data_IF_215862108341
#
_entry.id   IF_215862108341
#
_cell.length_a   1.000
_cell.length_b   1.000
_cell.length_c   1.000
_cell.angle_alpha   90.00
_cell.angle_beta   90.00
_cell.angle_gamma   90.00
#
_symmetry.space_group_name_H-M   'P 1'
#
loop_
_entity.id
_entity.type
_entity.pdbx_description
1 polymer ?
#
# COMPACT_ATOMS: atom_id res chain seq x y z
N UNK A 1 7.95 -5.80 12.41
CA UNK A 1 6.96 -5.06 12.45
C UNK A 1 7.06 -3.95 12.51
N UNK A 2 6.32 -2.79 11.86
CA UNK A 2 6.53 -1.38 11.32
C UNK A 2 5.57 -1.01 12.29
N UNK A 3 6.90 0.52 13.11
CA UNK A 3 6.60 1.21 13.77
C UNK A 3 5.55 2.33 13.32
N UNK A 4 4.47 3.06 14.30
CA UNK A 4 3.64 4.15 13.97
C UNK A 4 4.53 5.35 13.33
N UNK A 5 5.80 5.48 14.42
CA UNK A 5 6.26 6.45 13.68
C UNK A 5 7.28 6.48 13.08
N UNK A 6 7.19 5.47 11.72
CA UNK A 6 7.64 5.70 10.99
C UNK A 6 6.70 6.49 9.59
N UNK A 7 7.54 6.98 8.15
CA UNK A 7 6.64 7.72 7.66
C UNK A 7 6.07 6.86 6.43
N UNK A 8 7.29 6.13 6.36
CA UNK A 8 6.67 4.93 5.35
C UNK A 8 6.54 3.17 5.79
N UNK A 9 6.03 2.23 4.69
CA UNK A 9 6.49 0.98 5.28
C UNK A 9 7.54 0.25 4.57
N UNK A 10 8.42 -0.05 5.04
CA UNK A 10 9.38 -0.77 4.57
C UNK A 10 9.24 -1.73 4.15
N UNK A 11 9.69 -2.10 2.21
CA UNK A 11 8.73 -2.56 1.30
C UNK A 11 10.24 -2.98 0.80
N UNK A 12 10.79 -3.94 0.11
CA UNK A 12 11.94 -4.16 -1.06
C UNK A 12 11.38 -5.14 -2.28
N UNK A 13 12.06 -4.90 -2.75
CA UNK A 13 12.07 -5.78 -4.20
C UNK A 13 13.38 -6.68 -4.36
N UNK A 14 12.88 -8.25 -3.83
CA UNK A 14 13.96 -8.75 -4.26
C UNK A 14 14.03 -9.89 -5.46
N UNK A 15 15.10 -10.61 -5.94
CA UNK A 15 15.18 -10.76 -7.39
C UNK A 15 15.80 -12.05 -6.82
N UNK A 16 15.88 -13.22 -7.31
CA UNK A 16 15.87 -14.41 -7.43
C UNK A 16 16.92 -15.11 -6.33
N UNK A 17 16.52 -15.65 -5.26
CA UNK A 17 17.34 -16.37 -4.48
C UNK A 17 17.21 -16.22 -2.99
N UNK A 18 16.65 -15.22 -2.05
CA UNK A 18 16.20 -15.15 -0.79
C UNK A 18 15.27 -15.97 -0.16
N UNK A 19 15.41 -16.56 0.66
CA UNK A 19 13.90 -17.11 1.28
C UNK A 19 13.01 -16.49 2.39
N UNK A 20 12.16 -16.26 2.23
CA UNK A 20 11.35 -15.15 2.65
C UNK A 20 10.93 -15.86 4.73
N UNK A 21 11.63 -14.92 5.49
CA UNK A 21 11.15 -15.50 6.97
C UNK A 21 9.67 -15.62 6.80
N UNK A 22 9.38 -16.03 7.87
CA UNK A 22 8.03 -16.17 8.77
C UNK A 22 7.05 -15.05 9.11
N UNK A 23 7.73 -13.68 9.58
CA UNK A 23 7.38 -12.53 9.72
C UNK A 23 7.20 -11.61 8.38
N UNK A 24 7.74 -12.19 6.95
CA UNK A 24 7.80 -11.13 5.96
C UNK A 24 6.05 -11.43 5.37
N UNK A 25 5.51 -10.48 4.45
CA UNK A 25 4.69 -10.94 3.48
C UNK A 25 5.45 -10.56 2.17
N UNK A 26 5.24 -12.07 1.04
CA UNK A 26 5.65 -11.52 -0.28
C UNK A 26 4.76 -11.84 -1.19
N UNK A 27 4.74 -10.86 -2.60
CA UNK A 27 4.08 -10.72 -3.74
C UNK A 27 4.89 -11.34 -4.61
N UNK A 28 4.28 -12.63 -5.12
CA UNK A 28 5.08 -12.88 -6.31
C UNK A 28 4.91 -12.47 -7.90
N UNK A 29 5.80 -12.74 -8.27
CA UNK A 29 5.42 -12.10 -9.98
C UNK A 29 4.85 -10.89 -10.09
N UNK A 30 4.47 -9.96 -9.10
CA UNK A 30 3.91 -9.06 -8.98
C UNK A 30 4.85 -7.99 -10.12
N UNK A 31 4.26 -6.34 -11.02
CA UNK A 31 5.12 -5.43 -11.46
C UNK A 31 5.48 -4.66 -10.19
N UNK A 32 6.53 -3.86 -10.84
CA UNK A 32 7.42 -2.88 -9.59
C UNK A 32 6.60 -1.88 -9.56
N UNK A 33 5.45 -1.80 -9.63
CA UNK A 33 4.71 -0.23 -9.19
C UNK A 33 3.70 -1.08 -8.35
N UNK A 34 3.44 -2.32 -7.95
CA UNK A 34 2.72 -2.76 -6.79
C UNK A 34 4.05 -1.93 -5.38
N UNK A 35 5.04 -1.85 -5.50
CA UNK A 35 6.67 -1.47 -4.56
C UNK A 35 5.65 0.29 -3.90
N UNK A 36 6.00 1.12 -5.37
CA UNK A 36 5.21 2.49 -5.11
C UNK A 36 3.75 2.93 -4.24
N UNK A 37 2.85 1.69 -4.68
CA UNK A 37 1.62 1.54 -3.88
C UNK A 37 2.01 1.24 -2.42
N UNK A 38 2.61 0.19 -2.21
CA UNK A 38 3.28 -0.40 -0.64
C UNK A 38 3.68 0.63 0.01
N UNK A 39 4.77 1.54 -0.79
CA UNK A 39 5.43 2.07 -0.14
C UNK A 39 4.84 3.63 -0.24
N UNK A 40 3.43 3.58 0.19
CA UNK A 40 3.15 5.11 -0.33
C UNK A 40 2.42 5.82 1.12
N UNK A 41 2.31 7.11 1.44
CA UNK A 41 1.47 7.69 2.88
C UNK A 41 0.00 6.82 2.38
N UNK A 42 -0.42 7.11 1.32
CA UNK A 42 -1.99 6.30 0.83
C UNK A 42 -2.34 4.62 2.12
N UNK A 43 -1.16 3.50 1.77
CA UNK A 43 -1.23 2.60 2.39
C UNK A 43 -1.31 2.61 3.68
N UNK A 44 -0.11 2.97 3.96
CA UNK A 44 0.46 3.71 5.61
C UNK A 44 -0.83 3.92 6.28
N UNK A 45 -1.59 5.12 5.96
CA UNK A 45 -3.02 5.67 6.66
C UNK A 45 -4.20 4.61 6.65
N UNK A 46 -4.03 3.54 5.46
CA UNK A 46 -4.99 2.45 5.45
C UNK A 46 -4.86 1.02 6.58
N UNK A 47 -3.31 0.93 6.37
CA UNK A 47 -3.00 -0.33 7.99
C UNK A 47 -3.22 0.26 9.09
N UNK A 48 -2.70 1.51 9.02
CA UNK A 48 -3.03 2.23 10.48
C UNK A 48 -4.66 2.16 10.83
N UNK A 49 -5.06 2.02 10.11
CA UNK A 49 -6.72 1.62 10.28
C UNK A 49 -7.55 0.50 10.04
N UNK A 50 -7.00 -0.41 9.24
CA UNK A 50 -7.59 -2.09 9.26
C UNK A 50 -6.76 -2.69 9.41
N UNK A 51 -5.96 -2.36 10.12
CA UNK A 51 -4.70 -3.85 10.99
C UNK A 51 -4.80 -3.26 12.43
N UNK A 52 -4.60 -4.36 13.29
CA UNK A 52 -4.30 -4.68 14.21
C UNK A 52 -3.04 -3.70 14.97
N UNK A 53 -2.93 -3.60 15.70
CA UNK A 53 -2.08 -2.58 16.65
C UNK A 53 -1.26 -3.14 17.75
N UNK A 54 -0.28 -3.50 17.56
CA UNK A 54 0.27 -4.77 19.06
C UNK A 54 1.46 -3.27 20.01
N UNK A 55 0.77 -2.63 20.93
CA UNK A 55 1.21 -1.24 21.28
C UNK A 55 1.34 0.10 20.58
N UNK A 56 2.33 0.14 19.93
CA UNK A 56 2.69 1.47 19.17
C UNK A 56 2.87 0.64 17.56
N UNK A 57 3.19 -0.53 17.33
CA UNK A 57 3.61 -1.20 16.25
C UNK A 57 2.45 -1.57 15.53
N UNK A 58 2.23 -1.13 13.92
CA UNK A 58 0.87 -2.09 13.19
C UNK A 58 1.47 -3.70 13.07
N UNK A 59 0.25 -4.64 13.69
CA UNK A 59 0.35 -6.10 13.50
C UNK A 59 -0.21 -6.64 11.44
N UNK A 60 0.64 -6.06 11.16
CA UNK A 60 0.20 -6.01 9.47
C UNK A 60 -0.52 -7.23 9.27
N UNK A 61 -1.46 -7.29 8.49
CA UNK A 61 -2.21 -8.51 7.95
C UNK A 61 -2.52 -8.27 6.42
N UNK A 62 -1.47 -9.49 5.54
CA UNK A 62 -2.07 -9.32 4.04
C UNK A 62 -3.55 -9.21 3.49
N UNK A 63 -4.52 -10.26 4.77
CA UNK A 63 -5.70 -9.99 4.57
C UNK A 63 -6.66 -8.95 4.54
N UNK A 64 -6.37 -7.79 5.79
CA UNK A 64 -6.68 -6.50 5.86
C UNK A 64 -5.93 -5.30 5.35
N UNK A 65 -4.52 -5.56 5.29
CA UNK A 65 -4.15 -4.61 4.84
C UNK A 65 -4.09 -4.56 3.45
N UNK A 66 -3.32 -5.53 2.35
CA UNK A 66 -2.84 -5.43 1.10
C UNK A 66 -4.66 -5.74 0.75
N UNK A 67 -4.86 -7.08 0.74
CA UNK A 67 -6.25 -7.61 -0.39
C UNK A 67 -7.90 -6.65 0.19
N UNK A 68 -7.35 -5.68 1.24
CA UNK A 68 -8.46 -4.59 0.93
C UNK A 68 -8.57 -3.32 0.56
N UNK A 69 -7.28 -3.02 0.14
CA UNK A 69 -6.35 -1.45 0.19
C UNK A 69 -7.01 -1.30 -1.55
N UNK A 70 -7.95 -0.26 -1.19
CA UNK A 70 -8.35 0.34 -2.42
C UNK A 70 -8.05 1.00 -3.55
N UNK A 71 -7.22 0.52 -4.45
CA UNK A 71 -7.06 0.90 -5.69
C UNK A 71 -7.73 1.37 -6.85
N UNK A 72 -7.74 2.49 -7.41
CA UNK A 72 -8.56 3.27 -8.09
C UNK A 72 -7.81 2.38 -9.81
N UNK A 73 -9.09 2.22 -10.62
CA UNK A 73 -8.62 1.64 -12.13
C UNK A 73 -7.41 2.15 -12.36
N UNK A 74 -6.32 1.48 -12.67
CA UNK A 74 -4.83 2.70 -13.67
C UNK A 74 -4.95 2.27 -14.82
N UNK A 75 -4.38 3.17 -15.63
CA UNK A 75 -4.26 3.48 -16.67
C UNK A 75 -2.39 2.58 -16.99
N UNK A 76 -2.60 2.59 -18.16
CA UNK A 76 -0.74 2.02 -18.42
C UNK A 76 0.07 3.41 -18.19
N UNK A 77 -0.40 4.87 -18.55
CA UNK A 77 0.40 5.78 -17.90
C UNK A 77 0.94 5.34 -16.78
N UNK A 78 -0.20 5.61 -15.85
CA UNK A 78 -0.24 5.52 -14.20
C UNK A 78 0.64 4.39 -13.95
N UNK A 79 0.63 3.32 -14.37
CA UNK A 79 1.67 2.32 -14.06
C UNK A 79 3.02 2.77 -14.15
N UNK A 80 3.66 3.22 -15.46
CA UNK A 80 4.69 3.15 -16.03
C UNK A 80 4.98 4.47 -15.27
N UNK A 81 4.62 5.85 -14.92
CA UNK A 81 4.40 6.61 -13.91
C UNK A 81 5.22 5.92 -12.19
N UNK A 82 4.17 5.14 -11.84
CA UNK A 82 4.40 4.49 -10.61
C UNK A 82 5.83 3.48 -10.77
N UNK A 83 6.09 3.01 -11.66
CA UNK A 83 7.23 2.25 -11.59
C UNK A 83 8.44 2.78 -11.28
N UNK A 84 8.49 3.92 -12.20
CA UNK A 84 9.47 5.02 -11.94
C UNK A 84 9.38 5.52 -10.58
N UNK A 85 8.35 6.05 -10.02
CA UNK A 85 8.61 6.19 -8.39
C UNK A 85 9.20 5.14 -7.61
N UNK A 86 8.52 4.15 -8.14
CA UNK A 86 9.72 2.88 -7.32
C UNK A 86 10.87 2.48 -7.65
N UNK A 87 11.69 2.58 -8.89
CA UNK A 87 13.18 2.83 -9.29
C UNK A 87 13.56 3.69 -8.47
N UNK A 88 13.33 4.99 -7.95
CA UNK A 88 13.13 6.33 -7.71
C UNK A 88 13.46 5.68 -6.06
N UNK A 89 12.75 5.03 -5.70
CA UNK A 89 12.78 4.79 -4.06
C UNK A 89 14.30 3.74 -4.07
N UNK A 90 13.97 2.68 -5.07
CA UNK A 90 15.15 2.18 -4.64
C UNK A 90 16.62 2.33 -5.37
N UNK A 91 16.71 3.31 -5.80
CA UNK A 91 18.15 3.89 -6.08
C UNK A 91 18.30 4.64 -5.19
N UNK A 92 17.23 5.80 -4.56
CA UNK A 92 17.64 6.45 -3.22
C UNK A 92 18.59 5.60 -2.14
N UNK A 93 17.93 4.43 -2.11
CA UNK A 93 18.44 3.57 -0.71
C UNK A 93 19.72 3.14 -1.32
N UNK A 94 19.88 2.43 -3.12
CA UNK A 94 21.24 2.11 -3.20
C UNK A 94 22.58 3.13 -3.18
N UNK A 95 22.00 4.21 -2.86
CA UNK A 95 22.94 5.47 -2.40
C UNK A 95 23.72 5.48 -1.55
N UNK A 96 22.96 4.73 -0.53
CA UNK A 96 23.11 4.94 1.47
C UNK A 96 24.01 3.74 1.44
N UNK A 97 24.10 2.42 0.22
CA UNK A 97 24.73 1.50 0.83
C UNK A 97 26.28 1.42 1.30
N UNK A 98 26.42 0.80 2.82
CA UNK A 98 25.89 -0.15 3.22
C UNK A 98 25.01 -0.37 4.53
N UNK A 99 24.09 0.76 4.39
CA UNK A 99 23.08 1.37 5.62
C UNK A 99 21.75 -0.14 5.42
N UNK A 100 21.71 0.11 6.23
CA UNK A 100 20.52 -1.03 6.60
C UNK A 100 18.91 -0.46 6.28
N UNK A 101 17.77 -1.30 5.75
CA UNK A 101 16.37 -0.46 5.53
C UNK A 101 16.50 -0.41 7.06
N UNK A 102 16.48 -0.89 8.46
CA UNK A 102 16.12 -0.49 9.53
C UNK A 102 16.35 1.12 9.65
N UNK A 103 17.83 1.53 9.33
CA UNK A 103 18.48 2.94 9.23
C UNK A 103 18.33 3.75 8.60
N UNK A 104 17.86 3.19 7.07
CA UNK A 104 16.95 3.74 6.31
C UNK A 104 15.58 4.27 6.30
N UNK A 105 14.73 3.92 7.12
CA UNK A 105 13.52 4.43 7.21
C UNK A 105 13.36 4.58 8.87
N UNK A 106 14.58 4.97 9.67
CA UNK A 106 14.47 5.77 10.69
C UNK A 106 13.89 6.98 10.78
N UNK A 107 12.39 7.37 11.67
CA UNK A 107 12.32 8.86 11.50
C UNK A 107 13.20 10.03 11.61
N UNK A 108 13.91 10.18 12.21
CA UNK A 108 15.02 10.81 12.91
C UNK A 108 15.74 10.96 12.03
N UNK A 109 16.80 9.65 11.25
CA UNK A 109 17.75 10.14 10.64
C UNK A 109 17.65 9.26 8.88
N UNK A 110 16.52 9.54 8.42
CA UNK A 110 16.03 9.27 7.07
C UNK A 110 16.61 9.92 5.92
N UNK A 111 17.41 9.61 5.15
CA UNK A 111 18.06 10.34 4.33
C UNK A 111 17.09 11.22 3.34
N UNK A 112 17.45 12.95 3.38
CA UNK A 112 16.42 13.67 2.91
C UNK A 112 15.91 12.93 0.95
N UNK A 113 17.18 12.91 0.38
CA UNK A 113 17.05 11.63 -1.37
C UNK A 113 16.20 11.10 -0.85
N UNK A 114 16.02 9.76 0.12
CA UNK A 114 15.19 8.82 0.37
C UNK A 114 13.47 9.26 0.68
N UNK A 115 13.69 10.33 1.26
CA UNK A 115 12.46 11.70 1.70
C UNK A 115 11.77 11.67 0.53
N UNK A 116 12.38 12.59 -0.34
CA UNK A 116 12.17 12.98 -1.30
C UNK A 116 11.83 11.96 -2.59
N UNK A 117 12.47 10.96 -2.88
CA UNK A 117 11.60 10.10 -3.51
C UNK A 117 10.43 9.49 -3.41
N UNK A 118 10.29 9.24 -1.75
CA UNK A 118 8.84 8.95 -1.08
C UNK A 118 7.82 9.95 -1.61
N UNK A 119 8.15 11.25 -1.42
CA UNK A 119 7.28 12.40 -1.36
C UNK A 119 7.17 12.57 -2.95
N UNK A 120 7.30 12.34 -3.73
CA UNK A 120 7.45 12.45 -5.27
C UNK A 120 6.60 10.83 -5.57
N UNK A 121 6.76 10.10 -4.73
CA UNK A 121 5.48 8.39 -4.88
C UNK A 121 4.25 9.05 -4.60
N UNK A 122 3.90 9.59 -3.50
CA UNK A 122 2.62 10.19 -2.61
C UNK A 122 2.13 11.22 -3.64
N UNK A 123 2.72 11.88 -4.21
CA UNK A 123 2.24 13.34 -5.39
C UNK A 123 1.23 12.67 -6.67
N UNK A 124 2.56 11.35 -7.12
CA UNK A 124 1.91 10.92 -8.39
C UNK A 124 0.54 10.22 -7.97
N UNK A 125 0.65 9.20 -6.87
CA UNK A 125 -0.50 8.44 -6.75
C UNK A 125 -1.56 8.87 -5.64
N UNK A 126 -1.21 10.15 -5.67
CA UNK A 126 -2.44 11.16 -4.70
C UNK A 126 -2.87 11.81 -5.89
N UNK A 127 -2.56 12.41 -6.79
CA UNK A 127 -2.97 12.58 -8.78
C UNK A 127 -3.70 11.10 -8.89
N UNK A 128 -3.29 10.30 -8.71
CA UNK A 128 -3.95 9.28 -9.85
C UNK A 128 -5.80 8.98 -8.89
N UNK A 129 -5.68 9.65 -7.30
CA UNK A 129 -7.13 9.38 -6.63
C UNK A 129 -7.64 10.42 -6.85
N UNK A 130 -7.11 11.30 -6.63
CA UNK A 130 -8.23 12.44 -6.55
C UNK A 130 -7.63 13.95 -7.18
N UNK A 131 -7.03 13.85 -8.33
CA UNK A 131 -6.52 15.07 -9.35
C UNK A 131 -5.37 15.95 -8.93
N UNK A 132 -5.19 15.76 -7.48
CA UNK A 132 -4.85 16.67 -6.61
C UNK A 132 -4.02 16.30 -5.44
N UNK A 133 -2.65 16.60 -4.61
CA UNK A 133 -2.78 16.19 -3.32
C UNK A 133 -3.54 16.44 -2.35
N UNK A 134 -3.85 15.42 -1.78
CA UNK A 134 -4.42 15.63 -0.51
C UNK A 134 -3.83 16.16 1.03
N UNK A 135 -5.53 16.62 1.36
CA UNK A 135 -4.38 18.12 3.02
C UNK A 135 -3.86 17.42 3.87
N UNK A 136 -4.89 15.99 4.16
CA UNK A 136 -4.27 15.63 5.10
C UNK A 136 -4.46 13.87 5.50
N UNK A 137 -4.55 13.15 6.66
CA UNK A 137 -5.06 11.85 6.31
C UNK A 137 -6.04 11.65 6.36
N UNK A 138 -6.77 12.70 7.04
CA UNK A 138 -8.28 12.08 7.05
C UNK A 138 -9.03 12.24 5.91
N UNK A 139 -8.83 13.11 4.75
CA UNK A 139 -8.85 13.37 3.46
C UNK A 139 -8.62 12.08 2.63
N UNK A 140 -7.35 11.71 2.99
CA UNK A 140 -6.91 10.37 2.43
C UNK A 140 -7.83 9.13 2.70
N UNK A 141 -8.19 8.84 3.68
CA UNK A 141 -9.04 7.96 4.52
C UNK A 141 -10.43 7.87 4.03
N UNK A 142 -11.21 9.23 3.79
CA UNK A 142 -12.42 9.03 3.26
C UNK A 142 -12.42 9.05 2.01
N UNK A 143 -11.35 8.86 1.28
CA UNK A 143 -11.33 8.92 -0.28
C UNK A 143 -11.14 7.32 -0.43
N UNK A 144 -10.41 6.65 0.60
CA UNK A 144 -10.20 5.49 0.83
C UNK A 144 -11.25 4.01 1.14
N UNK A 145 -12.36 4.97 2.10
CA UNK A 145 -13.18 4.38 2.00
C UNK A 145 -14.47 4.39 1.48
N UNK A 146 -14.42 5.32 0.63
CA UNK A 146 -15.12 5.58 -0.15
C UNK A 146 -15.41 4.32 -1.44
N UNK A 147 -13.71 4.31 -1.73
CA UNK A 147 -13.46 3.06 -2.89
C UNK A 147 -14.11 1.89 -2.26
N UNK A 148 -13.32 1.48 -0.89
CA UNK A 148 -13.60 0.56 -0.53
C UNK A 148 -14.85 0.09 -0.29
N UNK A 149 -15.96 0.95 -0.28
CA UNK A 149 -17.17 0.58 -0.07
C UNK A 149 -17.65 0.36 -1.81
N UNK A 150 -17.20 0.97 -2.75
CA UNK A 150 -17.75 0.53 -4.44
C UNK A 150 -16.92 -0.88 -4.53
N UNK A 151 -16.08 -1.22 -4.01
CA UNK A 151 -15.12 -2.39 -4.49
C UNK A 151 -15.76 -3.60 -3.47
N UNK A 152 -16.68 -3.36 -2.24
CA UNK A 152 -16.99 -4.41 -1.53
C UNK A 152 -18.41 -4.67 -1.88
N UNK A 153 -19.06 -3.46 -2.55
CA UNK A 153 -20.47 -3.75 -2.94
C UNK A 153 -20.33 -4.42 -4.56
N UNK A 154 -19.39 -4.61 -5.33
CA UNK A 154 -18.79 -4.87 -6.22
C UNK A 154 -18.71 -6.45 -6.30
N UNK A 155 -17.94 -6.77 -5.14
CA UNK A 155 -17.68 -8.22 -4.99
C UNK A 155 -18.66 -8.75 -4.05
N UNK A 156 -19.93 -8.11 -3.59
CA UNK A 156 -21.07 -9.39 -2.86
C UNK A 156 -21.77 -10.05 -3.87
N UNK A 157 -21.66 -11.21 -3.40
CA UNK A 157 -22.55 -12.18 -4.47
C UNK A 157 -23.93 -11.54 -4.67
N UNK A 158 -24.55 -11.36 -6.09
CA UNK A 158 -25.91 -10.88 -6.08
C UNK A 158 -26.80 -11.84 -5.33
N UNK A 159 -27.36 -11.47 -4.40
CA UNK A 159 -28.21 -12.31 -3.39
C UNK A 159 -29.10 -12.87 -4.24
N UNK A 160 -29.19 -14.20 -3.78
CA UNK A 160 -29.90 -15.79 -5.13
C UNK A 160 -31.40 -15.18 -4.76
N UNK A 161 -32.05 -15.44 -5.68
CA UNK A 161 -33.21 -15.61 -5.74
C UNK A 161 -33.87 -16.37 -5.10
N UNK A 162 -34.68 -15.94 -3.67
CA UNK A 162 -34.99 -17.36 -2.79
C UNK A 162 -36.41 -17.79 -4.16
N UNK A 163 -35.88 -19.27 -4.55
CA UNK A 163 -37.00 -20.57 -5.55
C UNK A 163 -38.02 -20.41 -4.17
N UNK A 164 -39.20 -19.88 -4.30
CA UNK A 164 -40.60 -20.49 -3.49
C UNK A 164 -40.52 -21.87 -4.23
N UNK A 165 -40.12 -22.82 -3.09
CA UNK A 165 -41.06 -24.39 -3.18
C UNK A 165 -42.46 -24.22 -3.33
N UNK A 166 -42.70 -24.33 -4.28
CA UNK A 166 -44.39 -24.21 -5.05
C UNK A 166 -44.83 -25.76 -3.93
N UNK A 167 -45.70 -25.57 -2.97
CA UNK A 167 -46.66 -26.76 -2.38
C UNK A 167 -47.51 -26.93 -3.59
N UNK A 168 -47.77 -28.64 -3.40
CA UNK A 168 -48.13 -29.17 -4.61
C UNK A 168 -48.54 -29.98 -3.31
N UNK A 169 -50.03 -30.34 -3.52
CA UNK A 169 -51.39 -30.81 -2.87
C UNK A 169 -50.86 -32.90 -3.18
#
# INVERSE_FOLDING_TARGET
MSSENRPYLPVDYLRFGPIIGDKCYALYDEPLWHLALIASRMHIVWIGTVCSRLEMRFSYGNKLGWNTFPVPTLTDKNRADLTRCAEDILLAREHHFPATIADLYDPDTMPAELRAAHDRNDEVLERIYIGRRFKNDTERLEKLFELYTKMAATAAPAKGKKRKAGASA
#
